data_IF_899924044452
#
_entry.id   IF_899924044452
#
_cell.length_a   1.000
_cell.length_b   1.000
_cell.length_c   1.000
_cell.angle_alpha   90.00
_cell.angle_beta   90.00
_cell.angle_gamma   90.00
#
_symmetry.space_group_name_H-M   'P 1'
#
loop_
_entity.id
_entity.type
_entity.pdbx_description
1 polymer ?
#
# COMPACT_ATOMS: atom_id res chain seq x y z
N UNK A 1 20.14 22.29 -15.31
CA UNK A 1 19.11 23.14 -15.94
C UNK A 1 18.15 22.08 -16.54
N UNK A 2 18.82 21.36 -17.18
CA UNK A 2 17.81 20.06 -17.70
C UNK A 2 16.98 18.95 -16.52
N UNK A 3 17.15 18.36 -15.44
CA UNK A 3 16.55 17.81 -14.45
C UNK A 3 15.26 18.40 -14.27
N UNK A 4 14.87 19.62 -13.86
CA UNK A 4 13.53 20.05 -13.55
C UNK A 4 12.89 20.10 -14.58
N UNK A 5 12.73 20.26 -15.89
CA UNK A 5 11.92 20.03 -17.07
C UNK A 5 11.43 19.26 -17.20
N UNK A 6 12.82 18.14 -17.22
CA UNK A 6 11.61 16.73 -17.15
C UNK A 6 11.22 16.17 -16.24
N UNK A 7 11.12 16.81 -14.90
CA UNK A 7 10.44 15.97 -13.97
C UNK A 7 9.08 16.59 -13.91
N UNK A 8 8.98 18.01 -14.55
CA UNK A 8 7.45 18.89 -14.71
C UNK A 8 6.84 18.22 -15.36
N UNK A 9 7.31 17.05 -16.58
CA UNK A 9 6.51 16.47 -17.83
C UNK A 9 6.26 15.57 -17.18
N UNK A 10 6.73 14.25 -16.72
CA UNK A 10 7.36 12.96 -15.85
C UNK A 10 5.86 13.07 -14.87
N UNK A 11 6.47 13.74 -14.08
CA UNK A 11 5.27 14.17 -12.59
C UNK A 11 3.42 13.76 -13.04
N UNK A 12 3.07 14.47 -14.37
CA UNK A 12 1.16 14.36 -14.01
C UNK A 12 1.26 12.98 -15.15
N UNK A 13 2.14 12.48 -16.01
CA UNK A 13 1.90 11.00 -16.48
C UNK A 13 2.19 10.10 -15.61
N UNK A 14 3.19 10.17 -14.64
CA UNK A 14 3.22 9.09 -13.54
C UNK A 14 1.29 8.92 -12.46
N UNK A 15 1.10 9.96 -12.34
CA UNK A 15 0.01 10.41 -11.93
C UNK A 15 -1.31 9.56 -12.25
N UNK A 16 -1.29 10.06 -13.51
CA UNK A 16 -2.65 9.12 -14.62
C UNK A 16 -2.24 7.77 -14.69
N UNK A 17 -0.92 7.18 -14.68
CA UNK A 17 -0.90 5.99 -14.83
C UNK A 17 -1.22 5.06 -13.20
N UNK A 18 -0.54 5.68 -12.40
CA UNK A 18 -0.80 5.24 -10.91
C UNK A 18 -2.28 5.44 -10.56
N UNK A 19 -2.75 6.25 -11.18
CA UNK A 19 -4.40 6.09 -10.83
C UNK A 19 -5.19 4.89 -11.51
N UNK A 20 -4.89 4.76 -12.84
CA UNK A 20 -5.56 3.72 -13.60
C UNK A 20 -5.04 2.32 -12.81
N UNK A 21 -4.01 1.93 -13.34
CA UNK A 21 -3.06 0.48 -12.30
C UNK A 21 -3.81 0.65 -10.73
N UNK A 22 -4.36 1.41 -9.90
CA UNK A 22 -5.06 1.65 -8.44
C UNK A 22 -6.29 0.84 -9.00
N UNK A 23 -7.19 1.46 -9.78
CA UNK A 23 -8.34 1.08 -10.18
C UNK A 23 -8.35 -0.74 -10.96
N UNK A 24 -7.51 -0.33 -11.68
CA UNK A 24 -7.34 -1.90 -12.97
C UNK A 24 -6.70 -3.18 -11.52
N UNK A 25 -5.93 -2.66 -10.63
CA UNK A 25 -5.59 -3.46 -9.33
C UNK A 25 -6.87 -4.24 -8.74
N UNK A 26 -7.70 -2.57 -8.37
CA UNK A 26 -8.87 -3.01 -7.36
C UNK A 26 -10.27 -3.60 -8.13
N UNK A 27 -10.36 -3.43 -9.50
CA UNK A 27 -11.28 -4.32 -10.04
C UNK A 27 -10.30 -6.22 -10.43
N UNK A 28 -9.41 -6.14 -10.63
CA UNK A 28 -8.76 -7.38 -10.52
C UNK A 28 -9.19 -8.15 -9.14
N UNK A 29 -8.51 -7.23 -8.00
CA UNK A 29 -8.79 -8.53 -7.01
C UNK A 29 -10.47 -8.18 -6.44
N UNK A 30 -11.32 -7.93 -7.07
CA UNK A 30 -12.70 -7.45 -6.38
C UNK A 30 -13.30 -8.94 -7.75
N UNK A 31 -12.51 -9.23 -8.26
CA UNK A 31 -13.17 -10.06 -9.44
C UNK A 31 -12.41 -11.83 -8.88
N UNK A 32 -11.10 -11.72 -8.62
CA UNK A 32 -10.29 -13.22 -8.08
C UNK A 32 -11.41 -13.53 -6.76
N UNK A 33 -11.66 -12.15 -5.92
CA UNK A 33 -12.45 -12.41 -4.21
C UNK A 33 -13.97 -13.04 -4.75
N UNK A 34 -14.48 -12.86 -6.06
CA UNK A 34 -15.96 -13.45 -6.35
C UNK A 34 -15.87 -14.40 -6.84
N UNK A 35 -14.50 -15.11 -7.34
CA UNK A 35 -14.51 -16.26 -7.89
C UNK A 35 -14.17 -17.50 -7.03
N UNK A 36 -13.63 -17.16 -6.18
CA UNK A 36 -13.56 -18.18 -4.82
C UNK A 36 -14.52 -17.73 -3.66
N UNK A 37 -15.69 -16.83 -3.65
CA UNK A 37 -15.91 -16.57 -2.43
C UNK A 37 -17.27 -18.19 -2.35
N UNK A 38 -17.79 -18.43 -3.20
CA UNK A 38 -18.60 -19.85 -2.96
C UNK A 38 -17.73 -20.87 -2.67
N UNK A 39 -16.41 -21.05 -2.85
CA UNK A 39 -15.75 -21.98 -2.34
C UNK A 39 -14.53 -21.78 -1.28
N UNK A 40 -14.57 -20.24 -0.51
CA UNK A 40 -14.29 -19.86 0.92
C UNK A 40 -15.51 -20.05 1.80
N UNK A 41 -16.96 -19.44 1.31
CA UNK A 41 -17.53 -20.09 2.45
C UNK A 41 -18.09 -21.30 2.50
N UNK A 42 -18.00 -22.17 1.66
CA UNK A 42 -18.13 -23.79 2.13
C UNK A 42 -17.06 -23.75 2.57
N UNK A 43 -15.94 -23.77 2.84
CA UNK A 43 -14.63 -24.66 3.52
C UNK A 43 -13.94 -23.79 4.36
N UNK A 44 -13.97 -22.48 4.36
CA UNK A 44 -13.38 -21.61 5.04
C UNK A 44 -14.25 -21.18 6.79
N UNK A 45 -15.75 -21.16 6.47
CA UNK A 45 -16.59 -20.28 7.08
C UNK A 45 -17.28 -21.62 8.03
N UNK A 46 -17.49 -22.47 7.50
CA UNK A 46 -17.97 -23.92 7.71
C UNK A 46 -16.91 -24.70 9.08
N UNK A 47 -15.73 -24.83 8.71
CA UNK A 47 -14.84 -25.30 9.42
C UNK A 47 -13.98 -24.73 10.09
N UNK A 48 -13.81 -24.97 11.26
CA UNK A 48 -12.81 -24.54 12.71
C UNK A 48 -11.63 -24.00 12.44
N UNK A 49 -11.67 -22.50 13.01
CA UNK A 49 -10.11 -21.88 12.84
C UNK A 49 -9.28 -22.02 13.32
N UNK A 50 -8.33 -21.65 11.76
CA UNK A 50 -6.72 -22.42 12.54
C UNK A 50 -5.73 -21.29 11.50
N UNK A 51 -4.69 -21.14 12.49
CA UNK A 51 -3.79 -19.92 12.34
C UNK A 51 -3.52 -19.84 10.38
N UNK A 52 -3.33 -20.53 9.98
CA UNK A 52 -3.36 -20.42 8.40
C UNK A 52 -4.71 -20.00 7.56
N UNK A 53 -5.78 -20.45 8.09
CA UNK A 53 -6.57 -19.77 7.10
C UNK A 53 -6.96 -18.17 7.77
N UNK A 54 -6.71 -17.09 8.76
CA UNK A 54 -6.75 -16.21 9.37
C UNK A 54 -5.59 -15.89 8.55
N UNK A 55 -4.55 -16.14 8.14
CA UNK A 55 -3.63 -15.99 7.20
C UNK A 55 -3.50 -15.47 6.27
N UNK A 56 -4.63 -16.18 5.50
CA UNK A 56 -5.26 -16.56 4.14
C UNK A 56 -5.89 -15.57 4.17
N UNK A 57 -7.06 -15.58 4.91
CA UNK A 57 -8.17 -14.61 4.87
C UNK A 57 -7.32 -13.25 4.91
N UNK A 58 -6.46 -12.69 5.85
CA UNK A 58 -5.42 -11.98 6.03
C UNK A 58 -5.21 -10.97 4.31
N UNK A 59 -4.58 -12.02 4.04
CA UNK A 59 -3.48 -11.80 2.39
C UNK A 59 -4.95 -11.72 1.80
N UNK A 60 -5.91 -12.19 1.51
CA UNK A 60 -6.92 -11.46 0.64
C UNK A 60 -7.63 -10.49 0.62
N UNK A 61 -7.93 -10.39 1.78
CA UNK A 61 -9.30 -9.10 1.85
C UNK A 61 -8.44 -8.00 2.51
N UNK A 62 -7.22 -8.13 3.01
CA UNK A 62 -6.39 -6.23 3.80
C UNK A 62 -5.84 -5.92 2.65
N UNK A 63 -5.26 -6.28 1.33
CA UNK A 63 -4.77 -5.43 0.09
C UNK A 63 -6.25 -4.76 -0.59
N UNK A 64 -7.04 -5.98 -0.74
CA UNK A 64 -8.73 -5.41 -0.94
C UNK A 64 -9.27 -4.40 -0.34
N UNK A 65 -9.52 -4.32 0.73
CA UNK A 65 -9.61 -2.81 1.50
C UNK A 65 -8.22 -2.14 1.67
N UNK A 66 -7.67 -2.12 2.08
CA UNK A 66 -6.62 -0.87 1.40
C UNK A 66 -6.55 -0.47 0.27
N UNK A 67 -6.81 -0.84 -0.51
CA UNK A 67 -6.59 0.05 -2.18
C UNK A 67 -8.19 0.32 -2.48
N UNK A 68 -9.11 -0.15 -1.78
CA UNK A 68 -10.36 0.49 -1.76
C UNK A 68 -10.30 2.07 -1.02
N UNK A 69 -10.16 2.21 -0.03
CA UNK A 69 -9.69 3.26 0.76
C UNK A 69 -8.94 4.55 -0.15
N UNK A 70 -7.72 4.05 -0.35
CA UNK A 70 -6.77 4.92 -1.42
C UNK A 70 -7.47 5.23 -2.31
N UNK A 71 -8.37 4.87 -3.35
CA UNK A 71 -9.31 5.15 -4.30
C UNK A 71 -10.19 5.52 -4.03
N UNK A 72 -11.23 5.74 -2.98
CA UNK A 72 -12.01 6.56 -2.34
C UNK A 72 -11.18 7.93 -2.03
N UNK A 73 -10.08 8.45 -1.59
CA UNK A 73 -9.45 9.58 -1.33
C UNK A 73 -9.05 9.94 -2.92
N UNK A 74 -8.81 9.13 -3.68
CA UNK A 74 -8.33 9.25 -5.11
C UNK A 74 -9.54 10.38 -5.88
N UNK A 75 -10.22 9.70 -5.92
CA UNK A 75 -11.84 10.53 -6.33
C UNK A 75 -12.46 11.80 -5.89
N UNK A 76 -12.13 12.00 -4.34
CA UNK A 76 -13.06 13.03 -3.23
C UNK A 76 -12.06 13.89 -4.04
N UNK A 77 -12.27 15.29 -4.14
CA UNK A 77 -11.57 16.72 -5.18
C UNK A 77 -10.92 17.03 -4.30
N UNK A 78 -11.42 17.28 -2.42
CA UNK A 78 -11.42 17.78 -1.77
C UNK A 78 -11.09 17.91 -0.30
N UNK A 79 -9.77 16.80 -0.25
CA UNK A 79 -9.23 16.40 0.95
C UNK A 79 -8.70 17.53 1.76
N UNK A 80 -9.14 17.52 3.17
CA UNK A 80 -8.77 18.59 4.07
C UNK A 80 -7.28 18.62 4.64
N UNK A 81 -6.51 19.32 4.66
CA UNK A 81 -4.77 19.71 5.16
C UNK A 81 -4.44 18.46 6.21
N UNK A 82 -5.25 18.53 7.33
CA UNK A 82 -5.56 17.29 8.45
C UNK A 82 -5.49 15.68 7.70
N UNK A 83 -6.53 15.64 6.68
CA UNK A 83 -6.22 14.09 5.93
C UNK A 83 -5.23 14.24 5.17
N UNK A 84 -4.22 14.93 4.94
CA UNK A 84 -2.79 14.74 4.19
C UNK A 84 -1.52 13.89 5.11
N UNK A 85 -2.04 14.39 6.02
CA UNK A 85 -1.07 13.97 7.30
C UNK A 85 -1.19 12.43 7.84
N UNK A 86 -2.50 12.35 7.58
CA UNK A 86 -3.12 10.95 8.57
C UNK A 86 -3.06 9.55 7.04
N UNK A 87 -3.33 10.60 5.98
CA UNK A 87 -3.15 9.53 4.82
C UNK A 87 -1.73 9.04 4.36
N UNK A 88 -0.56 9.79 4.81
CA UNK A 88 0.81 9.57 4.80
C UNK A 88 0.74 8.24 5.17
N UNK A 89 0.51 8.42 6.60
CA UNK A 89 0.89 7.48 7.77
C UNK A 89 -0.03 6.36 7.23
N UNK A 90 -1.25 5.60 6.61
CA UNK A 90 -2.23 5.33 6.10
C UNK A 90 -1.54 4.20 5.12
N UNK A 91 -0.85 5.08 4.18
CA UNK A 91 -0.15 4.54 2.81
C UNK A 91 1.08 4.24 3.28
N UNK A 92 1.79 4.67 4.13
CA UNK A 92 2.62 3.89 4.56
C UNK A 92 2.90 2.97 5.34
N UNK A 93 1.78 2.69 6.50
CA UNK A 93 1.58 1.52 7.31
C UNK A 93 0.92 0.51 6.56
N UNK A 94 0.16 1.26 5.87
CA UNK A 94 -0.92 -0.14 4.68
C UNK A 94 -0.53 -1.18 4.17
N UNK A 95 0.20 -0.12 3.12
CA UNK A 95 1.00 -1.11 2.26
C UNK A 95 2.29 -1.72 2.74
N UNK A 96 3.14 -1.24 2.94
CA UNK A 96 4.37 -1.55 3.38
C UNK A 96 4.98 -2.41 4.52
N UNK A 97 4.12 -2.17 5.51
CA UNK A 97 4.37 -3.05 7.03
C UNK A 97 3.02 -4.31 7.25
N UNK A 98 1.85 -4.11 6.22
CA UNK A 98 1.11 -4.67 6.54
C UNK A 98 1.13 -6.41 5.56
N UNK A 99 1.24 -5.21 4.55
CA UNK A 99 0.77 -6.53 2.66
C UNK A 99 1.84 -7.53 3.07
N UNK A 100 2.99 -6.49 2.77
CA UNK A 100 4.14 -7.17 2.90
C UNK A 100 4.76 -8.17 3.62
N UNK A 101 4.67 -8.44 4.63
CA UNK A 101 5.01 -9.20 5.93
C UNK A 101 4.24 -10.70 5.47
N UNK A 102 2.75 -10.01 5.19
CA UNK A 102 1.56 -11.18 5.20
C UNK A 102 1.88 -12.21 4.18
N UNK A 103 2.15 -11.50 2.80
CA UNK A 103 2.68 -12.39 1.80
C UNK A 103 4.13 -13.13 1.97
N UNK A 104 4.92 -12.46 2.35
CA UNK A 104 6.03 -13.32 3.05
C UNK A 104 5.80 -14.54 4.04
N UNK A 105 5.55 -14.30 4.89
CA UNK A 105 5.18 -15.32 5.96
C UNK A 105 3.74 -16.52 4.83
N UNK A 106 3.09 -16.25 4.25
CA UNK A 106 2.65 -17.09 3.29
C UNK A 106 3.44 -18.08 2.26
N UNK A 107 4.34 -17.47 2.17
CA UNK A 107 4.99 -17.50 0.97
C UNK A 107 6.01 -18.83 1.92
N UNK A 108 6.75 -18.41 3.05
CA UNK A 108 7.41 -19.21 3.54
C UNK A 108 6.99 -20.36 4.65
N UNK A 109 5.71 -20.55 4.79
CA UNK A 109 4.55 -21.48 5.46
C UNK A 109 4.50 -22.46 4.06
N UNK A 110 4.43 -21.64 3.14
CA UNK A 110 4.56 -22.80 1.40
C UNK A 110 5.49 -23.84 1.46
N UNK A 111 6.62 -23.22 1.59
CA UNK A 111 8.10 -23.46 0.93
C UNK A 111 8.20 -24.46 2.58
N UNK A 112 8.54 -23.83 3.28
CA UNK A 112 8.60 -24.93 4.88
C UNK A 112 7.79 -26.53 4.85
N UNK A 113 6.70 -26.58 4.32
CA UNK A 113 5.64 -27.67 4.13
C UNK A 113 6.43 -28.00 2.88
N UNK A 114 7.05 -27.84 1.39
CA UNK A 114 6.89 -28.04 0.20
C UNK A 114 8.48 -29.03 0.74
N UNK A 115 9.39 -28.80 1.68
CA UNK A 115 10.70 -29.02 1.71
C UNK A 115 10.61 -30.42 3.19
N UNK A 116 9.85 -30.56 3.41
CA UNK A 116 9.50 -31.37 4.59
C UNK A 116 10.26 -31.11 6.23
N UNK A 117 9.31 -30.08 6.61
CA UNK A 117 10.13 -29.00 7.99
C UNK A 117 11.95 -29.31 8.57
N UNK A 118 12.71 -29.53 7.03
CA UNK A 118 14.09 -29.99 7.85
C UNK A 118 14.38 -28.46 8.43
N UNK A 119 14.83 -28.16 9.83
CA UNK A 119 14.91 -27.39 10.78
C UNK A 119 16.14 -26.41 10.42
N UNK A 120 17.28 -26.95 9.60
CA UNK A 120 17.77 -26.08 9.05
C UNK A 120 17.23 -24.67 8.18
N UNK A 121 16.62 -25.62 7.31
CA UNK A 121 15.84 -24.89 6.10
C UNK A 121 14.43 -23.56 6.73
N UNK A 122 13.94 -24.12 7.98
CA UNK A 122 13.12 -22.91 9.18
C UNK A 122 13.77 -22.39 9.91
N UNK A 123 14.99 -22.38 10.06
CA UNK A 123 15.82 -22.03 10.20
C UNK A 123 16.99 -20.45 9.57
N UNK A 124 16.95 -20.83 8.29
CA UNK A 124 17.19 -19.90 7.60
C UNK A 124 15.81 -18.99 7.21
N UNK A 125 15.01 -19.67 6.95
CA UNK A 125 13.83 -18.79 6.66
C UNK A 125 13.60 -17.74 7.77
N UNK A 126 13.85 -18.13 9.11
CA UNK A 126 13.23 -17.22 9.96
C UNK A 126 14.16 -16.25 10.43
N UNK A 127 15.55 -16.46 10.06
CA UNK A 127 16.59 -15.55 9.83
C UNK A 127 16.23 -14.76 9.06
N UNK A 128 15.86 -15.22 7.43
CA UNK A 128 15.62 -14.02 6.55
C UNK A 128 14.24 -13.25 6.66
N UNK A 129 13.66 -13.82 7.49
CA UNK A 129 11.91 -12.68 7.93
C UNK A 129 12.75 -11.79 9.06
N UNK A 130 13.63 -12.22 10.09
CA UNK A 130 13.89 -11.08 10.82
C UNK A 130 14.50 -10.22 10.38
N UNK A 131 15.66 -10.44 9.25
CA UNK A 131 15.88 -9.28 8.80
C UNK A 131 15.04 -8.12 7.90
N UNK A 132 13.91 -8.83 7.30
CA UNK A 132 13.06 -7.96 6.51
C UNK A 132 12.48 -7.24 7.68
N UNK A 133 11.92 -7.90 8.59
CA UNK A 133 11.40 -7.14 9.50
C UNK A 133 12.04 -6.10 10.35
N UNK A 134 13.21 -6.23 10.27
CA UNK A 134 14.10 -4.97 10.98
C UNK A 134 14.31 -3.79 10.06
N UNK A 135 14.74 -4.23 8.48
CA UNK A 135 14.89 -3.42 7.57
C UNK A 135 13.33 -2.47 7.30
N UNK A 136 12.40 -2.69 7.49
CA UNK A 136 11.24 -2.21 7.70
C UNK A 136 10.62 -1.33 8.98
N UNK A 137 11.56 -2.04 10.16
CA UNK A 137 11.40 -1.03 11.34
C UNK A 137 12.37 0.09 11.11
N UNK A 138 13.08 0.07 10.61
CA UNK A 138 14.23 1.41 9.59
C UNK A 138 14.08 1.99 10.05
N UNK A 139 12.88 1.39 8.30
CA UNK A 139 12.28 2.92 7.17
C UNK A 139 11.30 3.39 7.74
N UNK A 140 10.63 2.84 8.99
CA UNK A 140 9.55 3.32 10.05
C UNK A 140 9.66 4.57 10.71
N UNK A 141 10.95 4.14 10.79
CA UNK A 141 11.53 5.43 11.87
C UNK A 141 12.27 6.43 10.81
N UNK A 142 12.99 6.01 9.67
CA UNK A 142 13.31 7.07 8.77
C UNK A 142 11.86 7.51 8.11
N UNK A 143 10.76 7.26 7.76
CA UNK A 143 9.58 8.07 7.58
C UNK A 143 9.09 9.12 8.38
N UNK A 144 9.34 8.71 9.51
CA UNK A 144 9.05 9.89 10.93
C UNK A 144 9.89 10.82 10.62
N UNK A 145 11.30 10.75 10.11
CA UNK A 145 11.79 12.10 10.42
C UNK A 145 11.65 12.41 8.68
N UNK A 146 11.05 11.84 7.88
CA UNK A 146 11.13 12.88 6.49
C UNK A 146 9.88 13.79 6.97
N UNK A 147 9.18 13.48 7.16
CA UNK A 147 7.78 14.24 7.52
C UNK A 147 7.68 15.49 8.27
N UNK A 148 8.49 15.73 9.26
CA UNK A 148 9.12 17.13 9.76
C UNK A 148 9.81 17.98 8.61
N UNK A 149 10.33 17.52 7.76
CA UNK A 149 10.99 18.32 6.77
C UNK A 149 9.71 19.07 5.42
N UNK A 150 9.05 18.16 5.20
CA UNK A 150 7.54 18.41 4.44
C UNK A 150 6.91 19.52 4.79
N UNK A 151 6.76 19.91 6.33
CA UNK A 151 5.79 21.06 6.72
C UNK A 151 7.06 22.47 6.82
N UNK A 152 7.90 22.31 6.31
CA UNK A 152 8.91 23.40 6.36
C UNK A 152 8.94 23.92 4.48
N UNK A 153 8.60 23.27 3.62
CA UNK A 153 7.99 23.52 3.01
C UNK A 153 6.82 23.19 2.11
N UNK A 154 5.82 24.29 2.17
CA UNK A 154 4.46 24.57 1.95
C UNK A 154 3.97 24.37 1.02
N UNK A 155 4.18 22.80 0.36
CA UNK A 155 3.46 22.38 -1.11
C UNK A 155 3.02 21.22 -1.14
N UNK A 156 1.70 21.42 -0.35
CA UNK A 156 0.28 20.77 -0.87
C UNK A 156 -0.59 21.74 -1.69
N UNK A 157 0.11 22.26 -2.54
CA UNK A 157 -0.55 22.92 -3.99
C UNK A 157 -0.50 21.90 -5.38
N UNK A 158 -1.37 21.34 -5.58
CA UNK A 158 -2.28 21.32 -6.94
C UNK A 158 -2.39 22.48 -7.35
N UNK A 159 -1.75 23.27 -8.15
CA UNK A 159 -2.37 24.33 -9.33
C UNK A 159 -3.14 23.67 -10.18
N UNK A 160 -4.12 23.57 -9.65
CA UNK A 160 -5.29 23.33 -10.85
C UNK A 160 -5.68 24.81 -11.11
N UNK A 161 -4.88 25.70 -12.70
CA UNK A 161 -4.95 26.67 -13.02
C UNK A 161 -6.48 26.60 -13.26
N UNK A 162 -6.71 28.07 -12.61
CA UNK A 162 -8.09 28.73 -13.01
C UNK A 162 -8.31 30.16 -13.05
N UNK A 163 -7.88 31.16 -13.93
CA UNK A 163 -7.66 32.51 -14.12
C UNK A 163 -8.12 32.90 -13.04
N UNK A 164 -7.45 34.26 -12.86
CA UNK A 164 -7.72 35.75 -12.79
C UNK A 164 -7.05 36.58 -13.44
N UNK A 165 -7.25 36.90 -13.97
CA UNK A 165 -6.92 38.36 -14.52
C UNK A 165 -7.47 39.76 -13.33
N UNK A 166 -6.11 40.12 -12.99
CA UNK A 166 -6.16 41.48 -12.14
C UNK A 166 -5.03 42.76 -12.94
N UNK A 167 -5.54 43.68 -13.61
CA UNK A 167 -4.95 44.95 -13.64
C UNK A 167 -4.40 45.49 -12.20
N UNK A 168 -3.22 46.13 -12.55
CA UNK A 168 -2.91 46.87 -11.47
C UNK A 168 -3.81 48.29 -11.29
N UNK A 169 -4.56 48.34 -9.59
CA UNK A 169 -5.15 49.62 -9.58
C UNK A 169 -4.50 50.54 -9.08
N UNK A 170 -4.42 52.14 -9.66
CA UNK A 170 -3.86 53.00 -8.77
C UNK A 170 -2.16 53.09 -8.37
#
# INVERSE_FOLDING_TARGET
>A
MSETTMDEIVNPVIQMVTNYTYVSAIAALAYDIMLHCDDEIKYIWKSAWSAPKGLYLAARYYPAIYLSVIASDIIRLNTSTKLCQEFWWYYGFGGLILIVPTVNIILSIRVSALYGHKRSLIAILSVIFASKKSLQATSIKASKYVCPTITLSGSCRRTHNHSLHNHPRR
#
